data_IF_919642098194
#
_entry.id   IF_919642098194
#
_cell.length_a   1.000
_cell.length_b   1.000
_cell.length_c   1.000
_cell.angle_alpha   90.00
_cell.angle_beta   90.00
_cell.angle_gamma   90.00
#
_symmetry.space_group_name_H-M   'P 1'
#
loop_
_entity.id
_entity.type
_entity.pdbx_description
1 polymer ?
#
# COMPACT_ATOMS: atom_id res chain seq x y z
N UNK A 1 -6.30 -15.69 12.58
CA UNK A 1 -5.91 -14.44 12.24
C UNK A 1 -5.42 -13.97 11.09
N UNK A 2 -5.37 -13.30 9.94
CA UNK A 2 -4.56 -12.93 8.74
C UNK A 2 -3.89 -11.45 9.00
N UNK A 3 -3.38 -11.44 7.74
CA UNK A 3 -2.87 -9.96 7.45
C UNK A 3 -2.43 -9.71 5.58
N UNK A 4 -3.34 -9.26 5.17
CA UNK A 4 -3.70 -9.30 3.68
C UNK A 4 -3.35 -7.58 3.05
N UNK A 5 -2.57 -7.33 4.19
CA UNK A 5 -1.79 -5.54 3.46
C UNK A 5 -0.49 -5.53 4.24
N UNK A 6 0.69 -6.16 3.86
CA UNK A 6 2.19 -5.97 4.97
C UNK A 6 3.41 -5.70 3.41
N UNK A 7 4.07 -4.01 3.37
CA UNK A 7 4.76 -3.64 2.78
C UNK A 7 6.42 -4.31 3.35
N UNK A 8 7.04 -4.64 2.19
CA UNK A 8 8.72 -5.08 2.53
C UNK A 8 9.84 -3.74 2.36
N UNK A 9 10.40 -4.33 1.85
CA UNK A 9 11.94 -3.62 1.69
C UNK A 9 11.90 -3.02 -0.11
N UNK A 10 11.17 -4.01 -0.93
CA UNK A 10 10.38 -3.89 -2.34
C UNK A 10 9.85 -2.35 -2.33
N UNK A 11 9.31 -1.67 -1.88
CA UNK A 11 8.72 -0.66 -1.15
C UNK A 11 8.87 0.47 -0.61
N UNK A 12 8.14 0.70 0.46
CA UNK A 12 8.69 1.73 1.34
C UNK A 12 8.40 0.81 2.53
N UNK A 13 8.57 -0.82 3.09
CA UNK A 13 8.61 -1.19 4.22
C UNK A 13 10.11 -0.84 4.51
N UNK A 14 10.13 -1.99 5.81
CA UNK A 14 11.28 -1.79 6.40
C UNK A 14 12.31 -3.04 6.76
N UNK A 15 11.99 -4.45 6.35
CA UNK A 15 11.99 -5.39 6.58
C UNK A 15 12.02 -6.21 5.04
N UNK A 16 12.97 -7.00 4.69
CA UNK A 16 12.70 -7.55 3.18
C UNK A 16 11.83 -8.98 3.84
N UNK A 17 11.52 -9.11 2.37
CA UNK A 17 9.96 -10.25 2.60
C UNK A 17 10.15 -11.82 3.26
N UNK A 18 11.68 -11.76 3.19
CA UNK A 18 12.08 -13.03 4.35
C UNK A 18 12.06 -12.90 5.55
N UNK A 19 11.89 -11.50 5.77
CA UNK A 19 11.85 -11.18 7.22
C UNK A 19 10.41 -11.41 7.43
N UNK A 20 9.85 -10.72 6.77
CA UNK A 20 8.28 -10.53 6.99
C UNK A 20 7.39 -12.08 7.06
N UNK A 21 7.96 -13.15 5.77
CA UNK A 21 7.72 -14.26 6.36
C UNK A 21 8.29 -14.97 7.98
N UNK A 22 9.28 -14.71 7.92
CA UNK A 22 9.57 -15.02 9.94
C UNK A 22 8.49 -14.04 10.71
N UNK A 23 8.29 -12.81 10.96
CA UNK A 23 7.76 -12.48 11.48
C UNK A 23 6.04 -12.51 11.36
N UNK A 24 5.59 -13.25 10.33
CA UNK A 24 4.37 -13.38 10.09
C UNK A 24 3.86 -15.82 10.44
N UNK A 25 5.05 -15.85 10.44
CA UNK A 25 5.17 -17.42 11.02
C UNK A 25 5.28 -17.34 12.77
N UNK A 26 6.11 -16.32 13.12
CA UNK A 26 6.41 -15.84 14.65
C UNK A 26 5.20 -15.80 15.56
N UNK A 27 4.45 -15.26 14.98
CA UNK A 27 2.90 -14.37 15.00
C UNK A 27 1.75 -15.39 14.82
N UNK A 28 1.90 -16.86 14.25
CA UNK A 28 1.26 -17.62 13.75
C UNK A 28 -0.11 -17.49 13.11
N UNK A 29 0.38 -16.62 12.02
CA UNK A 29 -0.99 -16.09 11.37
C UNK A 29 -1.30 -17.46 10.13
N UNK A 30 -2.74 -17.54 10.40
CA UNK A 30 -3.04 -18.05 9.25
C UNK A 30 -2.83 -18.07 7.57
N UNK A 31 -2.21 -16.78 7.25
CA UNK A 31 -2.54 -16.29 5.73
C UNK A 31 -2.26 -14.98 6.27
N UNK A 32 -1.45 -14.21 5.17
CA UNK A 32 -0.67 -13.04 4.45
C UNK A 32 -0.87 -13.01 3.06
N UNK A 33 -0.82 -11.37 2.91
CA UNK A 33 -0.26 -10.81 1.55
C UNK A 33 0.53 -9.62 1.37
N UNK A 34 1.75 -10.19 0.72
CA UNK A 34 2.81 -8.91 0.55
C UNK A 34 2.25 -8.12 -0.80
N UNK A 35 1.87 -6.45 -0.24
CA UNK A 35 1.42 -5.78 -1.30
C UNK A 35 2.04 -4.48 -1.27
N UNK A 36 3.24 -4.36 -1.81
CA UNK A 36 3.90 -3.48 -2.10
C UNK A 36 3.97 -2.65 -2.80
N UNK A 37 4.26 -1.33 -2.95
CA UNK A 37 4.06 -0.67 -3.99
C UNK A 37 4.52 -0.27 -5.25
N UNK A 38 3.41 -0.15 -5.97
CA UNK A 38 3.63 -0.21 -7.51
C UNK A 38 5.11 -1.41 -8.11
N UNK A 39 4.71 -2.77 -7.23
CA UNK A 39 5.63 -3.43 -7.37
C UNK A 39 4.94 -4.62 -6.97
N UNK A 40 5.84 -6.02 -7.78
CA UNK A 40 5.29 -7.36 -7.34
C UNK A 40 7.03 -8.41 -7.00
N UNK A 41 7.70 -7.64 -6.98
CA UNK A 41 9.06 -8.09 -7.14
C UNK A 41 9.54 -9.07 -5.57
N UNK A 42 9.31 -8.37 -4.34
CA UNK A 42 9.24 -9.38 -3.51
C UNK A 42 8.30 -10.22 -3.01
N UNK A 43 6.83 -10.58 -4.16
CA UNK A 43 6.53 -12.29 -4.75
C UNK A 43 7.55 -13.31 -5.02
N UNK A 44 8.19 -12.97 -5.93
CA UNK A 44 9.19 -13.98 -5.99
C UNK A 44 10.20 -14.28 -5.33
N UNK A 45 10.30 -13.69 -3.91
CA UNK A 45 11.27 -13.79 -3.03
C UNK A 45 10.36 -15.09 -2.04
N UNK A 46 9.14 -14.91 -1.47
CA UNK A 46 8.60 -15.36 -0.71
C UNK A 46 8.03 -16.78 -2.00
N UNK A 47 7.64 -17.01 -2.75
CA UNK A 47 7.12 -18.03 -3.42
C UNK A 47 8.86 -19.05 -3.39
N UNK A 48 10.06 -18.52 -3.19
CA UNK A 48 11.13 -19.38 -3.50
C UNK A 48 11.13 -20.25 -2.52
N UNK A 49 10.75 -19.32 -1.15
CA UNK A 49 11.12 -19.69 -0.01
C UNK A 49 9.93 -21.12 0.58
N UNK A 50 10.30 -22.17 1.47
CA UNK A 50 9.32 -23.02 1.98
C UNK A 50 8.47 -22.83 3.05
N UNK A 51 7.24 -22.24 2.59
CA UNK A 51 6.20 -21.89 3.60
C UNK A 51 5.64 -23.04 4.77
N UNK A 52 4.89 -23.30 5.70
CA UNK A 52 4.60 -24.04 6.41
C UNK A 52 3.37 -24.28 5.51
N UNK A 53 2.95 -25.55 5.80
CA UNK A 53 1.72 -26.53 4.75
C UNK A 53 0.80 -25.33 5.25
N UNK A 54 0.40 -24.80 6.32
CA UNK A 54 -0.41 -24.46 6.80
C UNK A 54 -0.90 -22.84 6.74
N UNK A 55 0.39 -22.39 6.30
CA UNK A 55 0.30 -20.73 5.88
C UNK A 55 0.05 -20.37 4.51
N UNK A 56 -1.51 -19.93 4.32
CA UNK A 56 -1.64 -19.21 3.41
C UNK A 56 -1.02 -17.93 2.52
N UNK A 57 -0.33 -17.93 1.57
CA UNK A 57 0.03 -17.03 0.92
C UNK A 57 -0.89 -16.06 -0.26
N UNK A 58 -1.01 -14.92 -0.35
CA UNK A 58 -1.63 -14.59 -1.56
C UNK A 58 -1.04 -13.82 -2.01
N UNK A 59 -0.49 -13.73 -3.79
CA UNK A 59 0.32 -12.58 -4.30
C UNK A 59 -0.97 -11.76 -4.20
N UNK A 60 0.31 -10.48 -3.76
CA UNK A 60 -0.50 -9.41 -3.86
C UNK A 60 -0.06 -7.72 -4.48
N UNK A 61 -0.42 -6.99 -4.21
CA UNK A 61 -0.02 -5.43 -4.93
C UNK A 61 -0.58 -4.71 -4.13
N UNK A 62 -0.04 -3.29 -3.69
CA UNK A 62 -0.70 -2.07 -3.87
C UNK A 62 0.01 -1.10 -4.99
N UNK A 63 -1.66 -0.55 -5.70
CA UNK A 63 -1.23 0.00 -6.93
C UNK A 63 -1.81 1.61 -6.76
N UNK A 64 -1.19 2.70 -6.86
CA UNK A 64 -0.99 3.71 -6.05
C UNK A 64 -2.26 4.52 -7.87
N UNK A 65 -3.42 5.44 -7.38
CA UNK A 65 -3.82 5.84 -8.49
C UNK A 65 -4.68 6.84 -7.91
N UNK A 66 -5.22 8.28 -8.47
CA UNK A 66 -6.14 9.28 -8.44
C UNK A 66 -7.37 9.51 -8.82
N UNK A 67 -8.18 9.66 -7.48
CA UNK A 67 -9.82 10.11 -7.74
C UNK A 67 -9.93 11.46 -7.03
N UNK A 68 -10.71 12.21 -7.31
CA UNK A 68 -11.22 13.32 -6.82
C UNK A 68 -10.07 14.18 -6.31
N UNK A 69 -8.63 14.44 -7.15
CA UNK A 69 -7.63 15.15 -6.70
C UNK A 69 -7.02 14.43 -5.50
N UNK A 70 -6.72 13.47 -5.41
CA UNK A 70 -6.37 12.89 -4.10
C UNK A 70 -5.49 11.60 -4.34
N UNK A 71 -4.42 11.55 -3.94
CA UNK A 71 -3.78 9.89 -4.36
C UNK A 71 -4.33 8.83 -3.43
N UNK A 72 -5.24 7.65 -3.85
CA UNK A 72 -5.53 6.79 -3.51
C UNK A 72 -5.16 4.99 -3.91
N UNK A 73 -5.75 4.24 -3.54
CA UNK A 73 -4.99 3.34 -3.24
C UNK A 73 -5.72 2.01 -4.31
N UNK A 74 -5.47 1.04 -4.55
CA UNK A 74 -6.35 -0.25 -5.18
C UNK A 74 -5.20 -1.41 -4.86
N UNK A 75 -5.55 -2.53 -3.42
CA UNK A 75 -5.74 -3.50 -3.80
C UNK A 75 -5.78 -4.18 -4.50
N UNK A 76 -4.66 -5.65 -5.53
CA UNK A 76 -5.08 -6.38 -6.03
C UNK A 76 -4.15 -7.66 -5.84
N UNK A 77 -5.47 -8.71 -5.19
CA UNK A 77 -5.08 -9.87 -4.66
C UNK A 77 -5.13 -10.95 -5.59
N UNK A 78 -4.28 -12.06 -5.87
CA UNK A 78 -4.06 -13.15 -6.62
C UNK A 78 -3.68 -12.72 -8.14
N UNK A 79 -3.36 -11.82 -8.02
CA UNK A 79 -2.79 -11.20 -9.12
C UNK A 79 -1.69 -12.62 -10.15
N UNK A 80 -1.11 -12.48 -11.51
CA UNK A 80 -0.53 -13.02 -11.92
C UNK A 80 0.57 -12.49 -11.91
N UNK A 81 1.54 -12.60 -10.64
CA UNK A 81 2.86 -11.44 -10.89
C UNK A 81 3.92 -11.71 -12.20
N UNK A 82 3.61 -12.95 -13.21
CA UNK A 82 4.36 -12.68 -14.21
C UNK A 82 3.81 -11.86 -15.47
N UNK A 83 2.36 -11.41 -15.60
CA UNK A 83 1.69 -11.20 -16.41
C UNK A 83 2.69 -10.34 -16.87
N UNK A 84 2.88 -10.16 -18.68
CA UNK A 84 3.28 -8.82 -19.13
C UNK A 84 2.73 -7.53 -19.31
N UNK A 85 1.74 -7.40 -19.43
CA UNK A 85 1.12 -5.76 -19.36
C UNK A 85 0.86 -5.43 -17.76
N UNK A 86 0.53 -6.12 -16.78
CA UNK A 86 1.00 -5.50 -15.22
C UNK A 86 2.53 -5.34 -15.31
N UNK A 87 3.68 -5.97 -15.73
CA UNK A 87 4.77 -5.36 -15.33
C UNK A 87 5.13 -4.23 -16.31
N UNK A 88 5.03 -4.75 -17.45
CA UNK A 88 4.64 -3.26 -18.16
C UNK A 88 4.94 -1.90 -17.57
N UNK A 89 3.20 -2.44 -17.03
CA UNK A 89 2.79 -1.06 -16.68
C UNK A 89 3.17 -0.31 -15.27
N UNK A 90 3.69 -1.17 -14.52
CA UNK A 90 4.10 -1.18 -13.07
C UNK A 90 5.63 -0.50 -13.71
N UNK A 91 6.17 -0.75 -14.40
CA UNK A 91 7.29 -0.11 -14.92
C UNK A 91 7.33 1.56 -15.32
N UNK A 92 6.08 1.24 -16.72
CA UNK A 92 5.72 2.98 -16.63
C UNK A 92 5.54 3.83 -15.32
N UNK A 93 4.73 3.32 -14.37
CA UNK A 93 4.59 4.00 -13.11
C UNK A 93 5.53 4.18 -11.99
N UNK A 94 6.68 3.37 -12.11
CA UNK A 94 7.91 3.02 -11.25
C UNK A 94 9.22 4.27 -11.91
N UNK A 95 8.76 4.34 -13.69
CA UNK A 95 9.81 5.51 -13.87
C UNK A 95 9.14 6.75 -13.54
N UNK A 96 7.90 6.71 -13.61
CA UNK A 96 7.47 8.37 -13.59
C UNK A 96 7.59 9.00 -12.27
N UNK A 97 7.35 7.87 -11.44
CA UNK A 97 7.57 8.41 -9.80
C UNK A 97 9.34 8.38 -9.58
N UNK A 98 10.37 7.92 -10.27
CA UNK A 98 11.67 7.93 -10.53
C UNK A 98 11.98 9.39 -10.76
N UNK A 99 11.42 9.57 -12.15
CA UNK A 99 11.50 10.98 -12.11
C UNK A 99 10.62 12.61 -11.24
N UNK A 100 9.85 12.05 -11.07
CA UNK A 100 8.78 12.50 -9.82
C UNK A 100 9.92 12.90 -8.68
N UNK A 101 10.57 11.99 -8.25
CA UNK A 101 11.15 11.73 -7.08
C UNK A 101 12.84 12.99 -7.11
N UNK A 102 12.88 13.36 -8.12
CA UNK A 102 14.52 13.54 -8.85
C UNK A 102 13.89 15.32 -8.46
N UNK A 103 13.02 15.64 -9.20
CA UNK A 103 12.28 16.83 -9.01
C UNK A 103 11.82 17.45 -7.90
N UNK A 104 11.57 16.60 -7.20
CA UNK A 104 11.53 16.72 -5.29
C UNK A 104 12.70 17.07 -4.59
N UNK A 105 13.83 16.03 -4.88
CA UNK A 105 15.32 16.32 -4.70
C UNK A 105 15.79 17.40 -5.38
N UNK A 106 15.87 17.58 -6.41
CA UNK A 106 16.04 19.00 -6.98
C UNK A 106 15.48 20.59 -5.53
N UNK A 107 14.47 20.20 -5.99
CA UNK A 107 13.72 20.95 -5.06
C UNK A 107 14.37 21.23 -3.58
N UNK A 108 14.58 20.14 -2.58
CA UNK A 108 14.92 20.11 -1.72
C UNK A 108 16.56 20.62 -1.79
N UNK A 109 17.47 20.39 -2.49
CA UNK A 109 18.81 20.89 -2.79
C UNK A 109 19.16 22.41 -3.27
N UNK A 110 17.79 22.92 -3.67
CA UNK A 110 17.95 24.42 -3.95
C UNK A 110 17.82 25.02 -2.54
N UNK A 111 17.12 24.87 -1.91
CA UNK A 111 17.19 25.47 -0.49
C UNK A 111 18.12 24.82 0.45
N UNK A 112 19.28 24.12 0.05
CA UNK A 112 20.09 23.76 1.04
C UNK A 112 19.76 21.81 1.52
N UNK A 113 18.95 21.68 1.79
CA UNK A 113 18.96 20.43 1.86
C UNK A 113 19.85 19.35 1.79
N UNK A 114 20.05 18.12 2.43
CA UNK A 114 20.97 17.30 2.19
C UNK A 114 20.52 16.05 1.38
N UNK A 115 19.45 15.62 0.88
CA UNK A 115 18.37 15.09 0.55
C UNK A 115 19.25 14.75 -0.85
N UNK A 116 19.42 13.36 -1.15
CA UNK A 116 20.17 12.75 -2.42
C UNK A 116 19.60 11.44 -2.29
N UNK A 117 19.15 10.76 -4.16
CA UNK A 117 19.08 9.40 -4.08
C UNK A 117 19.27 8.58 -3.52
N UNK A 118 20.70 8.19 -2.89
CA UNK A 118 21.32 7.44 -2.21
C UNK A 118 20.72 7.22 -0.96
N UNK A 119 20.74 8.26 -0.31
CA UNK A 119 19.99 8.53 0.93
C UNK A 119 18.63 8.16 1.32
N UNK A 120 17.90 8.35 0.04
CA UNK A 120 16.41 7.74 0.09
C UNK A 120 16.31 6.09 -0.77
N UNK A 121 17.52 5.74 -1.05
CA UNK A 121 17.16 4.36 -1.08
C UNK A 121 17.94 3.51 -0.37
N UNK A 122 18.83 4.01 0.99
CA UNK A 122 19.18 3.45 1.79
C UNK A 122 19.88 1.82 1.72
N UNK A 123 20.55 1.93 0.84
CA UNK A 123 21.00 0.53 0.15
C UNK A 123 20.44 -0.28 -0.71
N UNK A 124 19.67 0.24 -1.13
CA UNK A 124 18.93 -0.71 -1.94
C UNK A 124 18.73 -0.16 -3.46
N UNK A 125 19.07 0.41 -4.14
CA UNK A 125 18.85 0.88 -5.64
C UNK A 125 17.59 0.73 -6.30
N UNK A 126 16.86 -0.90 -6.49
CA UNK A 126 15.82 -1.09 -6.33
C UNK A 126 14.68 -0.98 -5.75
N UNK A 127 14.45 -0.63 -4.61
CA UNK A 127 13.15 -0.41 -3.96
C UNK A 127 12.16 1.06 -4.66
N UNK A 128 11.16 1.12 -4.71
CA UNK A 128 10.03 1.85 -4.79
C UNK A 128 10.67 2.93 -4.48
N UNK A 129 10.84 4.34 -4.00
CA UNK A 129 10.42 5.47 -3.27
C UNK A 129 9.76 6.44 -3.10
N UNK A 130 8.75 6.60 -2.11
CA UNK A 130 7.57 6.49 -1.79
C UNK A 130 7.86 7.68 -1.08
N UNK A 131 7.06 8.81 -0.50
CA UNK A 131 7.06 9.63 0.56
C UNK A 131 7.50 9.63 1.25
N UNK A 132 6.97 8.04 2.53
CA UNK A 132 7.81 7.99 3.38
C UNK A 132 9.13 7.68 3.77
N UNK A 133 10.03 6.96 2.41
CA UNK A 133 11.61 7.23 2.46
C UNK A 133 12.17 8.70 2.13
N UNK A 134 11.17 10.07 1.75
CA UNK A 134 12.10 11.18 1.96
C UNK A 134 11.32 11.85 3.59
N UNK A 135 10.28 11.50 4.38
CA UNK A 135 10.13 11.35 5.67
C UNK A 135 11.18 11.01 6.93
N UNK A 136 11.53 9.64 6.20
CA UNK A 136 12.47 9.02 6.92
C UNK A 136 13.81 9.75 6.83
N UNK A 137 14.18 10.44 5.80
CA UNK A 137 15.33 10.98 5.46
C UNK A 137 15.39 12.41 6.14
N UNK A 138 14.21 13.28 6.41
CA UNK A 138 14.52 14.65 6.80
C UNK A 138 14.83 14.20 8.45
N UNK A 139 13.90 13.00 8.64
CA UNK A 139 14.20 12.70 10.25
C UNK A 139 15.86 12.48 10.61
N UNK A 140 16.29 11.54 9.91
CA UNK A 140 17.82 11.21 9.95
C UNK A 140 18.60 12.65 9.60
N UNK A 141 18.49 13.16 8.81
CA UNK A 141 19.22 14.52 8.88
C UNK A 141 18.82 15.72 9.76
N UNK A 142 17.89 15.43 10.79
CA UNK A 142 17.48 16.13 11.97
C UNK A 142 16.47 17.69 11.51
N UNK A 143 15.81 17.27 10.26
CA UNK A 143 15.02 18.69 9.26
C UNK A 143 14.16 18.44 10.09
N UNK A 144 13.14 17.78 10.43
CA UNK A 144 11.71 17.29 11.43
C UNK A 144 12.43 15.90 12.07
N UNK A 145 11.33 16.18 13.35
CA UNK A 145 11.12 15.17 14.79
C UNK A 145 10.53 13.88 14.47
N UNK A 146 9.44 14.39 13.66
CA UNK A 146 8.51 13.15 13.11
C UNK A 146 8.01 13.10 11.76
N UNK A 147 7.66 12.25 11.35
CA UNK A 147 6.38 11.50 10.29
C UNK A 147 5.44 12.70 9.74
N UNK A 148 4.69 12.74 10.95
CA UNK A 148 3.47 14.14 10.75
C UNK A 148 4.31 15.28 10.38
N UNK A 149 5.19 15.82 11.25
CA UNK A 149 5.98 16.98 10.71
C UNK A 149 6.39 16.87 9.32
N UNK A 150 7.22 16.01 8.98
CA UNK A 150 7.79 15.63 7.71
C UNK A 150 6.37 15.76 6.73
N UNK A 151 5.75 15.08 6.86
CA UNK A 151 4.06 15.47 5.66
C UNK A 151 3.20 16.88 6.10
N UNK A 152 3.26 17.64 7.00
CA UNK A 152 2.85 18.85 7.17
C UNK A 152 3.39 19.92 6.91
N UNK A 153 4.96 19.73 6.26
CA UNK A 153 5.81 20.97 6.57
C UNK A 153 6.42 20.75 5.20
N UNK A 154 6.54 19.69 4.48
CA UNK A 154 7.47 19.69 3.57
C UNK A 154 6.80 18.90 2.58
N UNK A 155 6.19 17.74 2.92
CA UNK A 155 6.02 16.59 2.12
C UNK A 155 3.89 16.69 1.38
N UNK A 156 3.71 17.32 1.76
CA UNK A 156 1.75 17.34 1.61
C UNK A 156 1.70 17.96 0.46
N UNK A 157 0.69 18.02 -0.03
CA UNK A 157 -0.16 18.36 -1.53
C UNK A 157 0.24 19.95 -1.15
N UNK A 158 0.33 20.57 -0.50
CA UNK A 158 0.51 22.26 -0.14
C UNK A 158 1.79 22.53 0.31
N UNK A 159 2.52 21.71 0.29
CA UNK A 159 3.94 22.35 0.74
C UNK A 159 4.77 22.40 -0.84
N UNK A 160 6.08 23.11 -0.25
CA UNK A 160 6.97 23.45 -1.48
C UNK A 160 7.26 22.46 -2.17
N UNK A 161 7.63 21.26 -1.01
CA UNK A 161 8.58 20.57 -2.22
C UNK A 161 7.91 19.16 -2.67
N UNK A 162 6.40 19.51 -2.51
CA UNK A 162 5.62 18.57 -3.41
C UNK A 162 5.53 18.80 -4.79
N UNK A 163 6.15 17.67 -5.44
CA UNK A 163 5.97 17.38 -7.13
C UNK A 163 4.34 16.43 -6.74
N UNK A 164 3.35 17.04 -7.99
CA UNK A 164 2.68 15.99 -8.22
C UNK A 164 3.08 14.77 -8.68
N UNK A 165 2.69 13.68 -8.39
CA UNK A 165 2.83 11.83 -9.38
C UNK A 165 2.01 12.50 -10.93
N UNK A 166 2.40 11.80 -11.92
CA UNK A 166 1.96 11.61 -13.16
C UNK A 166 0.63 10.84 -12.47
N UNK A 167 -0.91 11.02 -13.21
CA UNK A 167 -1.97 10.72 -12.86
C UNK A 167 -2.65 9.23 -13.44
N UNK A 168 -2.58 8.63 -12.72
CA UNK A 168 -3.19 6.89 -13.12
C UNK A 168 -4.53 7.19 -12.33
N UNK A 169 -5.53 6.69 -13.92
CA UNK A 169 -6.96 6.72 -13.65
C UNK A 169 -7.26 5.40 -13.15
N UNK A 170 -7.90 5.34 -11.50
CA UNK A 170 -8.28 4.03 -11.26
C UNK A 170 -9.08 3.17 -11.90
N UNK A 171 -10.08 3.43 -12.83
CA UNK A 171 -10.54 2.47 -13.64
C UNK A 171 -9.87 1.76 -14.76
N UNK A 172 -8.55 2.40 -15.08
CA UNK A 172 -7.23 1.45 -15.53
C UNK A 172 -6.55 0.65 -14.60
N UNK A 173 -6.21 0.94 -13.37
CA UNK A 173 -6.13 0.23 -12.16
C UNK A 173 -7.02 -1.00 -11.93
N UNK A 174 -7.82 -0.71 -11.90
CA UNK A 174 -9.05 -1.61 -11.70
C UNK A 174 -8.92 -3.13 -12.62
N UNK A 175 -9.33 -2.34 -13.94
CA UNK A 175 -8.92 -2.96 -15.46
C UNK A 175 -7.36 -3.80 -15.33
N UNK A 176 -6.03 -3.21 -14.89
CA UNK A 176 -4.74 -3.42 -14.93
C UNK A 176 -4.80 -4.70 -13.73
N UNK A 177 -5.80 -4.90 -13.11
CA UNK A 177 -5.72 -5.85 -11.85
C UNK A 177 -6.20 -6.69 -12.22
N UNK A 178 -7.99 -6.92 -12.89
CA UNK A 178 -9.20 -7.84 -13.42
C UNK A 178 -7.77 -8.49 -14.95
N UNK A 179 -7.06 -7.97 -15.49
CA UNK A 179 -6.82 -8.07 -16.89
C UNK A 179 -5.88 -9.49 -16.26
N UNK A 180 -5.07 -9.40 -15.24
CA UNK A 180 -3.77 -9.99 -14.28
C UNK A 180 -4.33 -11.37 -13.11
N UNK A 181 -5.41 -11.39 -14.03
CA UNK A 181 -6.36 -12.60 -13.17
C UNK A 181 -6.64 -12.05 -11.81
N UNK A 182 -6.46 -10.73 -11.40
CA UNK A 182 -6.20 -10.40 -9.41
C UNK A 182 -7.77 -9.71 -9.57
N UNK A 183 -8.03 -9.47 -8.24
CA UNK A 183 -9.24 -9.47 -7.37
C UNK A 183 -9.00 -7.67 -6.66
N UNK A 184 -9.29 -6.84 -7.33
CA UNK A 184 -9.58 -5.35 -7.16
C UNK A 184 -10.23 -5.12 -5.77
N UNK A 185 -9.26 -4.93 -4.56
CA UNK A 185 -10.13 -3.96 -3.61
C UNK A 185 -9.41 -2.26 -3.60
N UNK A 186 -10.39 -1.68 -2.49
CA UNK A 186 -10.18 -0.10 -2.26
C UNK A 186 -9.15 -0.81 -1.03
N UNK A 187 -8.31 0.25 -1.10
CA UNK A 187 -7.31 0.41 0.21
C UNK A 187 -7.96 1.04 0.80
N UNK A 188 -7.65 1.22 2.13
CA UNK A 188 -8.21 2.19 3.67
C UNK A 188 -8.87 3.30 3.27
N UNK A 189 -10.27 3.24 2.89
CA UNK A 189 -10.92 4.14 2.47
C UNK A 189 -11.03 5.60 3.02
N UNK A 190 -11.07 5.35 4.46
CA UNK A 190 -11.06 6.56 5.49
C UNK A 190 -9.78 7.58 5.33
N UNK A 191 -8.74 6.82 4.83
CA UNK A 191 -7.28 7.58 4.90
C UNK A 191 -7.67 8.85 4.04
N UNK A 192 -8.22 8.67 2.94
CA UNK A 192 -8.39 9.50 1.52
C UNK A 192 -8.95 11.04 2.58
N UNK A 193 -9.64 10.72 3.45
CA UNK A 193 -10.15 12.34 4.29
C UNK A 193 -11.46 12.91 3.63
N UNK A 194 -11.85 11.84 2.40
CA UNK A 194 -12.97 12.26 2.03
C UNK A 194 -13.87 12.28 2.74
N UNK A 195 -15.21 13.02 2.47
CA UNK A 195 -16.65 12.99 3.55
C UNK A 195 -17.31 11.81 3.58
N UNK A 196 -18.27 11.31 3.62
CA UNK A 196 -18.99 10.18 3.78
C UNK A 196 -19.55 9.42 2.69
N UNK A 197 -19.96 10.68 2.23
CA UNK A 197 -20.44 10.90 0.52
C UNK A 197 -19.80 10.78 -0.53
N UNK A 198 -18.74 11.66 -0.32
CA UNK A 198 -17.62 11.10 -1.39
C UNK A 198 -17.33 9.78 -1.25
N UNK A 199 -16.86 9.33 -0.14
CA UNK A 199 -16.35 7.64 0.06
C UNK A 199 -17.67 6.80 -0.62
N UNK A 200 -18.41 7.09 -0.29
CA UNK A 200 -19.95 6.28 -0.62
C UNK A 200 -20.18 5.87 -2.26
N UNK A 201 -19.93 7.35 -3.13
CA UNK A 201 -20.03 7.57 -4.45
C UNK A 201 -18.81 7.17 -4.89
N UNK A 202 -17.05 7.51 -4.46
CA UNK A 202 -16.36 6.40 -4.75
C UNK A 202 -16.34 4.93 -4.82
N UNK A 203 -16.62 4.16 -4.03
CA UNK A 203 -16.97 2.93 -4.03
C UNK A 203 -17.86 2.26 -4.79
N UNK A 204 -18.79 2.78 -5.22
CA UNK A 204 -20.25 2.77 -5.82
C UNK A 204 -19.47 3.09 -7.61
N UNK A 205 -18.72 4.07 -7.98
CA UNK A 205 -18.38 4.40 -9.41
C UNK A 205 -16.89 3.48 -9.46
N UNK A 206 -16.34 3.50 -8.61
CA UNK A 206 -15.80 1.90 -9.11
C UNK A 206 -15.80 0.51 -9.13
N UNK A 207 -17.26 0.61 -8.16
CA UNK A 207 -17.93 -1.31 -8.30
C UNK A 207 -18.60 -0.76 -10.04
N UNK A 208 -19.09 -0.20 -10.15
CA UNK A 208 -19.44 -0.30 -11.92
C UNK A 208 -18.21 -0.78 -12.94
N UNK A 209 -17.31 -0.53 -12.38
CA UNK A 209 -15.68 -0.58 -13.20
C UNK A 209 -15.17 -1.88 -12.76
N UNK A 210 -15.38 -2.50 -12.02
CA UNK A 210 -15.46 -3.87 -11.41
C UNK A 210 -14.67 -3.69 -10.13
N UNK A 211 -14.58 -3.04 -9.29
CA UNK A 211 -13.96 -3.30 -7.99
C UNK A 211 -14.89 -4.37 -7.13
N UNK A 212 -13.76 -4.82 -6.62
CA UNK A 212 -14.48 -6.59 -6.22
C UNK A 212 -14.37 -6.64 -4.79
N UNK A 213 -13.81 -5.34 -4.39
CA UNK A 213 -13.66 -5.58 -2.48
C UNK A 213 -13.37 -4.59 -2.13
N UNK A 214 -13.55 -3.80 -0.38
CA UNK A 214 -13.31 -2.75 -0.22
C UNK A 214 -12.40 -3.34 1.07
N UNK A 215 -11.43 -2.92 1.36
CA UNK A 215 -10.31 -2.98 2.72
C UNK A 215 -11.25 -2.56 4.18
N UNK A 216 -12.06 -3.58 5.23
CA UNK A 216 -12.48 -2.88 6.07
C UNK A 216 -11.53 -2.81 7.31
N UNK A 217 -11.32 -4.05 7.74
CA UNK A 217 -10.43 -3.70 8.74
C UNK A 217 -9.01 -2.93 8.86
N UNK A 218 -8.78 -2.19 9.00
CA UNK A 218 -7.51 -1.53 8.53
C UNK A 218 -7.02 -0.93 10.25
N UNK A 219 -5.93 -0.74 10.54
CA UNK A 219 -4.96 -0.12 11.87
C UNK A 219 -5.30 1.57 11.69
N UNK A 220 -6.23 1.69 11.28
CA UNK A 220 -6.13 3.35 11.32
C UNK A 220 -8.11 3.34 11.25
N UNK A 221 -8.54 2.13 11.03
CA UNK A 221 -9.87 2.24 11.26
C UNK A 221 -10.80 2.18 12.69
N UNK A 222 -11.50 3.05 13.47
CA UNK A 222 -11.78 2.80 14.52
C UNK A 222 -13.40 2.07 14.22
N UNK A 223 -13.76 1.64 14.90
CA UNK A 223 -15.01 1.09 15.13
C UNK A 223 -16.13 1.49 14.20
N UNK A 224 -16.51 2.65 14.39
CA UNK A 224 -18.08 3.35 13.49
C UNK A 224 -17.32 3.25 11.90
N UNK A 225 -16.06 3.33 11.78
CA UNK A 225 -15.67 2.94 10.46
C UNK A 225 -15.95 1.81 9.86
N UNK A 226 -15.49 1.14 10.64
CA UNK A 226 -15.76 -0.43 10.24
C UNK A 226 -17.04 -0.70 10.05
N UNK A 227 -17.61 -0.76 10.68
CA UNK A 227 -19.35 -0.23 10.68
C UNK A 227 -19.81 -0.35 9.27
N UNK A 228 -19.14 1.36 9.20
CA UNK A 228 -19.93 2.02 8.14
C UNK A 228 -19.31 0.92 6.51
N UNK A 229 -18.00 0.58 6.86
CA UNK A 229 -17.36 -0.23 5.89
C UNK A 229 -18.03 -1.50 5.12
N UNK A 230 -18.33 -2.16 6.68
CA UNK A 230 -19.30 -3.69 6.90
C UNK A 230 -20.62 -3.06 6.17
N UNK A 231 -21.86 -2.02 6.55
CA UNK A 231 -22.26 -1.95 5.63
C UNK A 231 -22.49 -1.68 4.32
N UNK A 232 -21.53 -0.80 3.38
CA UNK A 232 -21.20 -0.43 2.07
C UNK A 232 -20.77 -1.81 2.10
N UNK A 233 -19.92 -2.57 2.06
CA UNK A 233 -19.39 -3.74 1.78
C UNK A 233 -21.10 -4.57 1.42
N UNK A 234 -21.74 -4.80 1.92
CA UNK A 234 -22.98 -5.63 1.95
C UNK A 234 -24.04 -4.82 1.03
N UNK A 235 -24.20 -3.55 1.11
CA UNK A 235 -24.58 -2.33 0.17
C UNK A 235 -24.50 -3.09 -1.46
N UNK A 236 -23.42 -3.00 -2.11
CA UNK A 236 -22.28 -3.09 -2.81
C UNK A 236 -22.57 -4.10 -3.36
N UNK A 237 -22.97 -5.43 -2.54
CA UNK A 237 -22.09 -7.08 -2.55
C UNK A 237 -20.75 -6.86 -3.43
N UNK A 238 -19.71 -6.50 -2.23
CA UNK A 238 -18.12 -6.62 -1.92
C UNK A 238 -17.93 -7.71 -1.12
N UNK A 239 -16.67 -8.04 -1.56
CA UNK A 239 -15.80 -8.87 -0.72
C UNK A 239 -15.16 -7.56 0.33
N UNK A 240 -15.01 -8.52 1.58
CA UNK A 240 -14.65 -7.61 2.35
C UNK A 240 -12.93 -8.26 3.22
N UNK A 241 -11.80 -7.37 3.21
CA UNK A 241 -10.65 -7.44 3.38
C UNK A 241 -10.09 -6.70 4.67
N UNK A 242 -8.67 -7.18 5.02
CA UNK A 242 -8.07 -5.81 5.97
C UNK A 242 -7.06 -6.56 6.13
N UNK A 243 -6.22 -5.77 6.56
CA UNK A 243 -4.56 -5.62 6.84
C UNK A 243 -3.84 -4.66 7.97
N UNK A 244 -2.92 -4.78 8.30
CA UNK A 244 -2.17 -4.11 9.56
C UNK A 244 -1.50 -2.84 8.68
N UNK A 245 -1.47 -2.76 7.03
CA UNK A 245 -0.56 -1.84 6.63
C UNK A 245 0.90 -1.62 7.19
N UNK A 246 1.44 -2.82 7.59
CA UNK A 246 2.59 -2.41 7.99
C UNK A 246 3.49 -2.16 7.07
N UNK A 247 4.39 -1.22 7.60
CA UNK A 247 5.98 -0.75 6.74
C UNK A 247 7.01 -0.93 7.86
N UNK A 248 7.11 -1.41 8.83
CA UNK A 248 8.21 -2.02 10.02
C UNK A 248 8.70 -0.39 10.69
N UNK A 249 9.88 -0.37 10.92
CA UNK A 249 10.30 1.32 11.41
C UNK A 249 9.74 2.48 11.33
N UNK A 250 8.78 2.90 10.06
CA UNK A 250 8.17 3.76 9.27
C UNK A 250 6.94 3.90 9.66
N UNK A 251 6.79 2.64 10.37
CA UNK A 251 5.39 3.10 10.93
C UNK A 251 5.50 2.16 12.40
N UNK A 252 6.57 2.26 13.06
CA UNK A 252 6.45 1.57 14.58
C UNK A 252 5.18 1.26 15.51
N UNK A 253 4.72 2.17 15.57
CA UNK A 253 3.23 1.79 16.21
C UNK A 253 2.15 0.49 15.85
N UNK A 254 2.52 -0.02 14.83
CA UNK A 254 1.58 -0.86 13.67
C UNK A 254 2.71 -2.04 13.64
N UNK A 255 2.50 -2.96 14.26
CA UNK A 255 2.66 -4.79 14.10
C UNK A 255 1.84 -5.31 12.75
N UNK A 256 2.18 -6.38 12.54
CA UNK A 256 2.13 -7.70 11.77
C UNK A 256 1.06 -7.89 12.27
N UNK A 257 -0.33 -8.12 11.85
CA UNK A 257 -1.38 -8.92 12.45
C UNK A 257 -2.86 -8.73 13.26
N UNK A 258 -1.64 -7.73 14.33
CA UNK A 258 -2.59 -7.05 15.00
C UNK A 258 -2.74 -5.41 14.76
N UNK A 259 -1.82 -4.91 13.77
CA UNK A 259 -1.75 -3.23 13.61
C UNK A 259 -1.51 -2.36 15.09
N UNK A 260 -2.37 -1.63 15.39
CA UNK A 260 -1.95 -1.14 16.83
C UNK A 260 -3.08 -1.74 17.69
N UNK A 261 -3.07 -2.93 18.03
CA UNK A 261 -3.15 -3.82 19.27
C UNK A 261 -4.43 -4.47 18.96
N UNK A 262 -5.56 -3.68 18.48
CA UNK A 262 -6.76 -4.25 18.35
C UNK A 262 -7.36 -4.69 17.17
N UNK A 263 -6.51 -4.50 16.45
CA UNK A 263 -7.26 -4.96 14.41
C UNK A 263 -6.89 -6.44 14.98
N UNK A 264 -7.92 -7.26 14.01
CA UNK A 264 -8.51 -8.70 14.04
C UNK A 264 -8.97 -8.56 12.69
N UNK A 265 -8.21 -9.82 12.10
CA UNK A 265 -8.96 -9.85 10.58
C UNK A 265 -9.37 -11.01 10.39
N UNK A 266 -10.79 -11.47 10.08
CA UNK A 266 -11.44 -12.37 10.64
C UNK A 266 -10.59 -13.67 9.27
N UNK A 267 -9.88 -14.55 9.57
CA UNK A 267 -9.25 -16.00 9.05
C UNK A 267 -10.32 -15.81 7.14
N UNK A 268 -11.35 -16.17 7.13
CA UNK A 268 -12.15 -17.05 6.04
C UNK A 268 -11.86 -15.67 4.85
N UNK A 269 -11.70 -14.59 5.68
CA UNK A 269 -11.77 -13.46 4.41
C UNK A 269 -10.48 -13.92 3.16
N UNK A 270 -9.29 -14.78 3.46
CA UNK A 270 -8.63 -15.01 2.31
C UNK A 270 -9.07 -15.90 1.81
N UNK A 271 -9.46 -17.03 2.04
CA UNK A 271 -10.38 -18.35 1.83
C UNK A 271 -11.50 -17.92 0.57
N UNK A 272 -12.34 -16.71 0.94
CA UNK A 272 -13.27 -15.54 -0.14
C UNK A 272 -12.49 -15.00 -1.22
N UNK A 273 -11.33 -15.25 -0.73
CA UNK A 273 -9.91 -14.40 -1.78
C UNK A 273 -9.58 -15.43 -2.75
N UNK A 274 -9.85 -16.74 -2.43
CA UNK A 274 -8.98 -18.00 -3.07
C UNK A 274 -10.18 -18.79 -3.97
N UNK A 275 -10.90 -18.46 -3.49
CA UNK A 275 -12.12 -19.17 -4.22
C UNK A 275 -12.83 -18.82 -5.84
#
# INVERSE_FOLDING_TARGET
MIDLHIHSTCSDGTFTPKQIVQKVIAKGLYGFSLTDHDTVDGILEILAMDLPDDLKFIPGIEISCDALHREIHVLGYGINYKDQQLNHTLNMLRDKRFQRNLDMIELFQKDGYPITLEKLQNGDPHTVITRAHFARTLIAEGICSSTDQAFSKYLGEKCKYYVPKPFFDPKDCLRLILDAGGIPVLAHPFLYKFSNEDTKHLIQDLKEEGLAGIEVYHSSHHIGQITKLRQWQKEYDLLATGGSDFHGTNKPDIEIGTGRGPLFVPDHLIDDLMN
#
